data_IF_785083290722
#
_entry.id   IF_785083290722
#
_cell.length_a   1.000
_cell.length_b   1.000
_cell.length_c   1.000
_cell.angle_alpha   90.00
_cell.angle_beta   90.00
_cell.angle_gamma   90.00
#
_symmetry.space_group_name_H-M   'P 1'
#
loop_
_entity.id
_entity.type
_entity.pdbx_description
1 polymer ?
#
# COMPACT_ATOMS: atom_id res chain seq x y z
N UNK A 1 3.37 20.38 8.34
CA UNK A 1 2.49 19.71 7.69
C UNK A 1 2.79 18.71 8.60
N UNK A 2 2.10 17.68 9.99
CA UNK A 2 1.79 16.61 10.37
C UNK A 2 2.24 15.90 9.92
N UNK A 3 2.94 15.10 10.01
CA UNK A 3 3.24 13.60 9.74
C UNK A 3 2.09 12.60 9.36
N UNK A 4 1.39 12.63 10.31
CA UNK A 4 0.05 11.44 10.25
C UNK A 4 -0.72 12.54 8.47
N UNK A 5 -0.95 13.74 8.36
CA UNK A 5 -1.57 14.22 7.15
C UNK A 5 -0.77 14.18 6.00
N UNK A 6 0.56 14.17 6.16
CA UNK A 6 1.15 13.71 4.72
C UNK A 6 1.42 12.44 4.16
N UNK A 7 1.38 11.33 5.35
CA UNK A 7 0.91 9.87 5.33
C UNK A 7 0.21 9.41 4.55
N UNK A 8 -1.35 9.91 4.71
CA UNK A 8 -2.44 10.30 4.49
C UNK A 8 -2.45 10.60 3.09
N UNK A 9 -2.37 11.70 2.98
CA UNK A 9 -2.53 12.48 1.29
C UNK A 9 -1.30 11.61 0.31
N UNK A 10 -0.54 11.00 0.71
CA UNK A 10 0.58 10.09 0.22
C UNK A 10 -0.12 8.80 -0.29
N UNK A 11 -0.47 7.72 1.08
CA UNK A 11 -1.80 6.66 0.71
C UNK A 11 -3.12 7.25 -0.37
N UNK A 12 -3.67 8.11 -0.14
CA UNK A 12 -4.66 8.72 -0.99
C UNK A 12 -4.54 8.82 -2.33
N UNK A 13 -3.21 9.60 -2.53
CA UNK A 13 -2.31 9.73 -3.90
C UNK A 13 -2.58 7.88 -4.50
N UNK A 14 -1.71 7.11 -3.95
CA UNK A 14 -1.41 5.66 -4.37
C UNK A 14 -2.62 5.05 -4.71
N UNK A 15 -3.57 5.23 -4.24
CA UNK A 15 -4.62 4.36 -4.31
C UNK A 15 -5.36 5.03 -5.55
N UNK A 16 -5.82 6.45 -5.72
CA UNK A 16 -6.34 7.23 -6.94
C UNK A 16 -5.13 6.75 -8.14
N UNK A 17 -3.85 6.40 -8.46
CA UNK A 17 -3.22 6.45 -9.14
C UNK A 17 -3.25 4.81 -9.28
N UNK A 18 -3.09 3.90 -8.58
CA UNK A 18 -2.65 2.67 -8.74
C UNK A 18 -4.53 1.98 -9.64
N UNK A 19 -5.69 2.59 -9.17
CA UNK A 19 -6.91 2.52 -9.85
C UNK A 19 -7.56 3.28 -11.06
N UNK A 20 -6.09 4.17 -11.71
CA UNK A 20 -6.38 4.16 -13.39
C UNK A 20 -5.43 3.43 -14.02
N UNK A 21 -4.56 3.16 -13.39
CA UNK A 21 -3.55 1.91 -14.31
C UNK A 21 -4.34 0.66 -14.35
N UNK A 22 -4.29 0.37 -15.72
CA UNK A 22 -4.11 -0.85 -16.52
C UNK A 22 -3.47 -2.01 -15.82
N UNK A 23 -3.78 -2.90 -16.18
CA UNK A 23 -3.42 -4.32 -16.04
C UNK A 23 -1.89 -4.88 -16.14
N UNK A 24 -1.22 -4.58 -17.40
CA UNK A 24 0.08 -4.25 -17.96
C UNK A 24 0.82 -3.46 -17.07
N UNK A 25 0.35 -1.69 -16.87
CA UNK A 25 0.73 -1.19 -16.04
C UNK A 25 0.99 -0.99 -14.33
N UNK A 26 -0.16 -2.46 -14.00
CA UNK A 26 -0.36 -2.46 -12.39
C UNK A 26 1.18 -3.97 -12.47
N UNK A 27 1.08 -4.92 -13.09
CA UNK A 27 2.03 -5.61 -13.29
C UNK A 27 3.68 -5.08 -13.35
N UNK A 28 3.95 -4.03 -14.08
CA UNK A 28 5.16 -3.88 -14.02
C UNK A 28 5.25 -3.03 -12.70
N UNK A 29 4.23 -2.23 -12.13
CA UNK A 29 4.86 -1.41 -11.07
C UNK A 29 4.63 -2.55 -9.48
N UNK A 30 3.99 -3.74 -9.75
CA UNK A 30 4.14 -4.54 -8.58
C UNK A 30 5.76 -5.50 -9.02
N UNK A 31 6.19 -5.69 -10.12
CA UNK A 31 7.36 -5.98 -10.42
C UNK A 31 8.70 -5.37 -10.10
N UNK A 32 8.22 -3.72 -10.58
CA UNK A 32 9.13 -3.05 -9.56
C UNK A 32 9.54 -3.01 -7.90
N UNK A 33 8.33 -3.16 -7.56
CA UNK A 33 8.00 -3.09 -5.96
C UNK A 33 8.43 -4.41 -5.41
N UNK A 34 8.29 -5.42 -5.94
CA UNK A 34 9.16 -6.62 -5.54
C UNK A 34 10.52 -6.34 -5.84
N UNK A 35 11.34 -6.03 -6.28
CA UNK A 35 12.68 -6.08 -6.71
C UNK A 35 13.07 -4.93 -5.01
N UNK A 36 12.14 -3.64 -5.14
CA UNK A 36 12.82 -3.22 -4.48
C UNK A 36 12.08 -3.38 -2.94
N UNK A 37 11.52 -4.27 -2.82
CA UNK A 37 10.79 -4.86 -1.57
C UNK A 37 12.01 -6.01 -0.93
N UNK A 38 12.65 -6.48 -1.58
CA UNK A 38 13.86 -7.43 -1.77
C UNK A 38 14.58 -6.83 -0.39
N UNK A 39 15.43 -6.01 -0.59
CA UNK A 39 16.27 -5.42 0.33
C UNK A 39 15.93 -4.62 1.72
N UNK A 40 14.25 -4.60 2.02
CA UNK A 40 13.71 -3.22 2.94
C UNK A 40 13.17 -4.81 3.95
N UNK A 41 13.40 -4.35 5.50
CA UNK A 41 12.72 -5.16 6.51
C UNK A 41 11.30 -5.49 6.36
N UNK A 42 11.53 -6.69 7.28
CA UNK A 42 10.10 -7.63 7.01
C UNK A 42 8.61 -7.09 7.28
N UNK A 43 8.86 -6.33 8.42
CA UNK A 43 7.46 -5.29 8.76
C UNK A 43 7.69 -4.32 7.89
N UNK A 44 8.72 -3.50 7.06
CA UNK A 44 8.02 -2.26 5.69
C UNK A 44 7.29 -3.32 5.03
N UNK A 45 8.03 -4.54 4.71
CA UNK A 45 7.52 -5.47 3.29
C UNK A 45 6.22 -5.43 3.72
N UNK A 46 5.67 -6.15 4.78
CA UNK A 46 3.99 -6.27 4.99
C UNK A 46 3.25 -5.06 5.19
N UNK A 47 3.82 -3.64 5.39
CA UNK A 47 3.05 -2.75 5.06
C UNK A 47 2.76 -2.76 3.79
N UNK A 48 3.81 -2.76 2.49
CA UNK A 48 3.59 -2.55 1.55
C UNK A 48 2.65 -3.26 0.91
N UNK A 49 3.10 -4.89 1.13
CA UNK A 49 1.53 -5.98 0.19
C UNK A 49 0.72 -5.40 1.38
N UNK A 50 0.26 -4.69 2.94
CA UNK A 50 -0.77 -4.18 2.48
C UNK A 50 -1.37 -3.33 2.22
N UNK A 51 -1.07 -2.22 1.93
CA UNK A 51 -0.79 -1.07 1.12
C UNK A 51 -2.13 -1.75 -0.10
N UNK A 52 -1.04 -2.59 -1.09
CA UNK A 52 -0.82 -3.30 -2.58
C UNK A 52 -1.97 -3.74 -2.49
N UNK A 53 -2.91 -4.38 -1.41
CA UNK A 53 -3.59 -5.57 -0.93
C UNK A 53 -5.10 -4.38 -1.50
N UNK A 54 -5.24 -3.74 -0.45
CA UNK A 54 -6.00 -2.89 -0.57
C UNK A 54 -6.09 -2.06 -2.22
N UNK A 55 -5.48 -1.48 -2.16
CA UNK A 55 -5.23 -0.88 -3.85
C UNK A 55 -5.98 -1.57 -4.68
N UNK A 56 -5.80 -3.51 -4.45
CA UNK A 56 -6.01 -4.60 -5.81
C UNK A 56 -7.46 -4.54 -5.66
N UNK A 57 -8.11 -5.09 -4.54
CA UNK A 57 -9.58 -5.04 -4.07
C UNK A 57 -10.30 -3.40 -4.24
N UNK A 58 -10.09 -2.50 -4.70
CA UNK A 58 -10.33 -1.18 -4.77
C UNK A 58 -10.66 -0.33 -3.44
N UNK A 59 -10.09 -0.87 -2.32
CA UNK A 59 -10.29 -0.44 -0.69
C UNK A 59 -9.88 1.13 -1.42
N UNK A 60 -10.61 2.20 0.19
CA UNK A 60 -10.58 3.34 0.17
C UNK A 60 -9.02 3.92 1.03
N UNK A 61 -9.26 5.13 1.64
CA UNK A 61 -7.99 5.60 1.96
C UNK A 61 -8.31 5.16 3.42
N UNK A 62 -9.47 5.31 4.15
CA UNK A 62 -9.94 4.12 5.78
C UNK A 62 -9.60 3.39 5.79
N UNK A 63 -9.69 2.46 4.59
CA UNK A 63 -9.64 0.89 4.86
C UNK A 63 -8.37 0.77 4.52
N UNK A 64 -7.49 1.08 3.82
CA UNK A 64 -5.69 1.78 3.91
C UNK A 64 -5.14 1.31 4.90
N UNK A 65 -5.69 2.53 5.49
CA UNK A 65 -4.79 3.32 7.25
C UNK A 65 -5.54 2.37 8.18
N UNK A 66 -6.39 1.64 8.37
CA UNK A 66 -6.73 0.35 8.85
C UNK A 66 -5.60 -0.91 8.80
N UNK A 67 -5.52 -1.29 7.45
CA UNK A 67 -5.12 -2.50 7.02
C UNK A 67 -3.40 -1.99 7.61
N UNK A 68 -3.24 -0.70 7.24
CA UNK A 68 -1.54 -0.63 7.37
C UNK A 68 -1.47 -0.57 9.22
N UNK A 69 -2.26 0.19 9.60
CA UNK A 69 -2.23 0.19 11.56
C UNK A 69 -2.55 -1.52 11.73
N UNK A 70 -3.02 -2.63 11.08
CA UNK A 70 -3.31 -3.85 11.70
C UNK A 70 -1.85 -4.12 11.82
N UNK A 71 -1.43 -4.38 10.21
CA UNK A 71 -0.36 -4.89 9.93
C UNK A 71 0.93 -4.12 10.59
N UNK A 72 1.20 -2.73 11.07
CA UNK A 72 2.16 -2.49 11.92
C UNK A 72 2.16 -3.20 12.96
N UNK A 73 0.66 -3.65 13.60
CA UNK A 73 0.68 -4.29 14.76
C UNK A 73 0.33 -5.56 14.85
N UNK A 74 1.31 -6.22 14.05
CA UNK A 74 1.04 -7.69 13.38
C UNK A 74 -0.15 -8.81 13.42
N UNK A 75 -1.49 -8.33 13.05
CA UNK A 75 -3.10 -8.17 13.25
C UNK A 75 -2.70 -8.49 11.58
N UNK A 76 -3.83 -9.90 11.75
CA UNK A 76 -3.60 -10.46 9.60
C UNK A 76 -4.69 -9.08 8.78
N UNK A 77 -4.95 -8.88 7.65
CA UNK A 77 -6.24 -8.52 6.80
C UNK A 77 -7.27 -9.39 6.58
N UNK A 78 -8.13 -9.42 6.82
CA UNK A 78 -9.75 -10.39 6.84
C UNK A 78 -9.91 -10.09 5.54
#
# INVERSE_FOLDING_TARGET
>A
MEPQKKLEKDIGKFLEVYKVLNTEARAAFEAQMESTLKNVDEKTRKLYIALLDTAKDNGDLEEAIDNLNRTANGRPYK
#
